data_IF_262117133616
#
_entry.id   IF_262117133616
#
_cell.length_a   1.000
_cell.length_b   1.000
_cell.length_c   1.000
_cell.angle_alpha   90.00
_cell.angle_beta   90.00
_cell.angle_gamma   90.00
#
_symmetry.space_group_name_H-M   'P 1'
#
loop_
_entity.id
_entity.type
_entity.pdbx_description
1 polymer ?
#
# COMPACT_ATOMS: atom_id res chain seq x y z
N UNK A 1 47.77 1.46 1.51
CA UNK A 1 47.03 1.71 2.32
C UNK A 1 45.50 2.14 1.68
N UNK A 2 44.77 1.10 0.70
CA UNK A 2 43.54 1.15 0.54
C UNK A 2 42.57 0.06 0.35
N UNK A 3 42.79 -0.87 1.16
CA UNK A 3 42.21 -1.96 1.23
C UNK A 3 41.50 -2.36 2.49
N UNK A 4 41.35 -1.34 3.67
CA UNK A 4 40.86 -1.13 4.48
C UNK A 4 38.98 -0.60 4.74
N UNK A 5 38.54 -0.26 3.53
CA UNK A 5 37.43 0.97 4.07
C UNK A 5 36.10 -0.05 3.41
N UNK A 6 36.38 -1.17 2.69
CA UNK A 6 35.24 -2.28 2.58
C UNK A 6 34.93 -3.36 2.57
N UNK A 7 35.07 -3.33 4.31
CA UNK A 7 34.42 -4.19 5.55
C UNK A 7 33.35 -3.36 6.04
N UNK A 8 32.35 -2.28 6.28
CA UNK A 8 31.70 -1.32 6.74
C UNK A 8 30.29 -1.37 6.12
N UNK A 9 29.97 -2.62 5.18
CA UNK A 9 28.69 -2.44 4.39
C UNK A 9 28.26 -3.94 4.46
N UNK A 10 28.31 -4.68 5.76
CA UNK A 10 27.15 -5.79 5.82
C UNK A 10 26.55 -5.13 7.18
N UNK A 11 25.23 -4.50 7.04
CA UNK A 11 24.26 -3.68 8.02
C UNK A 11 23.44 -5.23 8.29
N UNK A 12 23.60 -5.82 9.06
CA UNK A 12 22.34 -6.64 9.73
C UNK A 12 21.39 -6.70 9.68
N UNK A 13 20.57 -7.31 8.79
CA UNK A 13 18.99 -7.39 8.54
C UNK A 13 18.22 -7.89 10.01
N UNK A 14 18.88 -7.41 11.00
CA UNK A 14 17.83 -7.98 12.43
C UNK A 14 16.15 -8.01 11.86
N UNK A 15 15.58 -9.38 11.52
CA UNK A 15 13.93 -9.18 11.58
C UNK A 15 13.63 -9.98 13.11
N UNK A 16 13.67 -8.99 14.40
CA UNK A 16 12.58 -9.52 15.60
C UNK A 16 11.24 -10.18 14.91
N UNK A 17 10.78 -11.20 14.86
CA UNK A 17 9.75 -11.95 15.06
C UNK A 17 9.08 -11.66 16.80
N UNK A 18 8.15 -10.87 17.09
CA UNK A 18 7.34 -11.07 18.03
C UNK A 18 5.83 -11.53 17.90
N UNK A 19 5.54 -12.58 18.37
CA UNK A 19 3.81 -13.41 18.43
C UNK A 19 3.29 -12.95 19.96
N UNK A 20 2.82 -11.31 19.51
CA UNK A 20 2.25 -10.78 20.78
C UNK A 20 1.12 -11.15 20.49
N UNK A 21 0.60 -12.40 21.49
CA UNK A 21 -0.92 -12.98 22.09
C UNK A 21 -1.61 -12.09 22.51
N UNK A 22 -2.11 -11.26 22.19
CA UNK A 22 -3.07 -10.37 23.20
C UNK A 22 -4.11 -11.35 23.79
N UNK A 23 -3.56 -11.24 25.68
CA UNK A 23 -4.65 -12.00 26.44
C UNK A 23 -5.73 -11.61 26.57
N UNK A 24 -6.92 -11.72 26.19
CA UNK A 24 -8.26 -11.42 26.52
C UNK A 24 -8.51 -10.73 27.97
N UNK A 25 -8.69 -9.53 28.26
CA UNK A 25 -8.85 -9.20 29.82
C UNK A 25 -10.54 -10.53 30.59
N UNK A 26 -9.88 -10.67 31.43
CA UNK A 26 -10.93 -11.97 32.05
C UNK A 26 -11.86 -10.85 32.64
N UNK A 27 -12.93 -10.92 32.04
CA UNK A 27 -14.16 -10.58 32.40
C UNK A 27 -14.81 -11.38 34.27
N UNK A 28 -14.64 -10.89 35.53
CA UNK A 28 -15.12 -11.20 36.56
C UNK A 28 -16.34 -10.85 36.43
N UNK A 29 -17.25 -11.53 35.85
CA UNK A 29 -18.93 -11.52 35.80
C UNK A 29 -19.22 -12.08 37.75
N UNK A 30 -19.84 -10.56 37.89
CA UNK A 30 -20.25 -10.47 38.96
C UNK A 30 -22.27 -10.66 38.91
N UNK A 31 -22.53 -11.94 39.47
CA UNK A 31 -23.88 -12.36 39.46
C UNK A 31 -24.76 -11.92 40.49
N UNK A 32 -25.67 -11.51 39.65
CA UNK A 32 -26.63 -10.79 40.70
C UNK A 32 -28.31 -11.37 40.34
N UNK A 33 -29.38 -11.56 41.25
CA UNK A 33 -29.94 -12.94 40.86
C UNK A 33 -31.53 -12.52 40.35
N UNK A 34 -31.54 -13.86 39.83
CA UNK A 34 -32.90 -13.83 38.67
C UNK A 34 -34.32 -13.49 39.81
N UNK A 35 -34.64 -12.84 39.05
CA UNK A 35 -36.53 -12.84 39.06
C UNK A 35 -37.06 -13.07 37.59
N UNK A 36 -37.67 -14.30 37.52
CA UNK A 36 -38.80 -14.65 36.98
C UNK A 36 -40.10 -13.45 37.11
N UNK A 37 -40.67 -12.85 35.51
CA UNK A 37 -42.02 -13.47 35.48
C UNK A 37 -42.10 -12.98 34.03
N UNK A 38 -42.86 -13.36 32.74
CA UNK A 38 -44.45 -13.35 32.16
C UNK A 38 -43.89 -13.20 30.74
N UNK A 39 -44.60 -13.92 30.12
CA UNK A 39 -45.39 -13.96 28.98
C UNK A 39 -44.71 -13.67 27.39
N UNK A 40 -45.94 -14.90 26.97
CA UNK A 40 -45.13 -15.28 25.64
C UNK A 40 -45.58 -14.54 24.49
N UNK A 41 -44.72 -14.40 23.15
CA UNK A 41 -45.56 -14.07 21.57
C UNK A 41 -44.25 -14.56 21.03
N UNK A 42 -43.86 -15.63 20.85
CA UNK A 42 -42.85 -16.50 19.87
C UNK A 42 -43.22 -15.79 18.33
N UNK A 43 -42.37 -14.90 18.62
CA UNK A 43 -42.48 -14.01 17.03
C UNK A 43 -40.87 -14.78 16.29
N UNK A 44 -41.53 -15.73 15.62
CA UNK A 44 -40.43 -15.91 14.58
C UNK A 44 -39.46 -15.36 14.07
N UNK A 45 -38.29 -15.53 13.96
CA UNK A 45 -37.37 -14.61 14.19
C UNK A 45 -37.41 -14.31 12.46
N UNK A 46 -37.43 -13.40 11.56
CA UNK A 46 -37.33 -13.14 10.36
C UNK A 46 -36.41 -13.74 9.83
N UNK A 47 -36.58 -14.65 8.24
CA UNK A 47 -35.73 -15.23 7.62
C UNK A 47 -34.28 -14.24 7.66
N UNK A 48 -33.42 -15.36 8.53
CA UNK A 48 -32.09 -14.16 7.78
C UNK A 48 -31.77 -14.65 6.52
N UNK A 49 -31.78 -13.07 5.85
CA UNK A 49 -31.55 -12.80 4.55
C UNK A 49 -30.33 -12.98 4.06
N UNK A 50 -29.92 -14.53 4.24
CA UNK A 50 -28.77 -14.89 3.27
C UNK A 50 -27.94 -14.49 1.80
N UNK A 51 -28.12 -12.84 1.72
CA UNK A 51 -27.48 -12.42 1.01
C UNK A 51 -26.31 -12.58 0.41
N UNK A 52 -26.21 -13.99 0.85
CA UNK A 52 -24.19 -14.23 0.67
C UNK A 52 -23.43 -13.45 -0.71
N UNK A 53 -23.70 -12.14 -0.77
CA UNK A 53 -23.02 -11.92 -2.08
C UNK A 53 -21.17 -11.63 -1.52
N UNK A 54 -21.17 -12.93 -2.18
CA UNK A 54 -19.50 -12.62 -1.95
C UNK A 54 -18.83 -11.35 -2.42
N UNK A 55 -17.82 -10.66 -1.31
CA UNK A 55 -17.34 -9.69 -1.63
C UNK A 55 -16.40 -9.70 -2.97
N UNK A 56 -17.16 -8.36 -4.02
CA UNK A 56 -16.65 -8.18 -5.62
C UNK A 56 -14.89 -8.53 -5.86
N UNK A 57 -14.52 -9.37 -6.12
CA UNK A 57 -13.18 -9.62 -6.76
C UNK A 57 -12.51 -8.67 -7.53
N UNK A 58 -11.34 -7.85 -6.73
CA UNK A 58 -10.17 -6.70 -7.88
C UNK A 58 -10.11 -7.61 -8.85
N UNK A 59 -10.28 -7.53 -10.03
CA UNK A 59 -9.92 -7.79 -11.59
C UNK A 59 -9.23 -6.09 -12.37
N UNK A 60 -9.27 -5.04 -11.92
CA UNK A 60 -9.21 -4.05 -13.14
C UNK A 60 -8.58 -3.22 -12.20
N UNK A 61 -7.37 -2.30 -12.35
CA UNK A 61 -6.85 -1.24 -11.96
C UNK A 61 -7.14 -0.25 -12.72
N UNK A 62 -7.22 1.18 -12.17
CA UNK A 62 -7.46 2.22 -12.85
C UNK A 62 -6.38 3.23 -11.90
N UNK A 63 -6.02 4.56 -12.56
CA UNK A 63 -5.88 5.47 -11.81
C UNK A 63 -6.36 6.72 -11.93
N UNK A 64 -6.66 7.74 -10.85
CA UNK A 64 -7.26 8.80 -11.03
C UNK A 64 -6.53 9.94 -10.26
N UNK A 65 -6.90 11.61 -10.61
CA UNK A 65 -5.69 12.58 -10.24
C UNK A 65 -7.19 13.16 -8.84
N UNK A 66 -6.51 12.91 -8.02
CA UNK A 66 -6.85 13.95 -6.51
C UNK A 66 -7.02 14.96 -6.64
N UNK A 67 -7.59 16.03 -6.71
CA UNK A 67 -7.40 17.62 -7.09
C UNK A 67 -7.47 17.78 -5.40
N UNK A 68 -8.77 17.28 -4.66
CA UNK A 68 -9.09 18.25 -3.39
C UNK A 68 -9.23 16.76 -2.19
N UNK A 69 -9.68 17.22 -0.98
CA UNK A 69 -9.61 16.86 0.04
C UNK A 69 -11.68 16.37 -0.48
N UNK A 70 -11.64 14.43 -0.19
CA UNK A 70 -12.71 14.12 -0.85
C UNK A 70 -13.24 14.10 -1.89
N UNK A 71 -12.52 14.58 -2.83
CA UNK A 71 -11.97 14.55 -3.86
C UNK A 71 -12.65 12.51 -5.11
N UNK A 72 -12.21 11.59 -3.99
CA UNK A 72 -12.02 10.69 -4.30
C UNK A 72 -13.97 10.02 -5.47
N UNK A 73 -13.58 9.62 -6.84
CA UNK A 73 -14.75 9.00 -7.62
C UNK A 73 -15.12 7.50 -6.31
N UNK A 74 -16.69 7.99 -6.12
CA UNK A 74 -17.26 6.53 -5.24
C UNK A 74 -17.41 5.47 -5.70
N UNK A 75 -17.73 4.48 -5.36
CA UNK A 75 -18.05 2.98 -5.82
C UNK A 75 -16.83 2.43 -6.08
N UNK A 76 -16.00 2.24 -6.08
CA UNK A 76 -14.52 1.54 -6.10
C UNK A 76 -14.56 0.26 -5.32
N UNK A 77 -13.86 -0.55 -5.73
CA UNK A 77 -14.08 -1.82 -4.55
C UNK A 77 -12.70 -1.44 -3.84
N UNK A 78 -11.73 -0.51 -4.32
CA UNK A 78 -10.75 -0.42 -3.58
C UNK A 78 -9.97 0.68 -3.98
N UNK A 79 -9.71 1.69 -2.91
CA UNK A 79 -8.92 2.89 -3.33
C UNK A 79 -7.39 2.70 -2.70
N UNK A 80 -6.24 3.27 -3.65
CA UNK A 80 -5.10 2.74 -3.48
C UNK A 80 -4.53 4.47 -3.52
N UNK A 81 -4.01 5.00 -2.12
CA UNK A 81 -3.28 6.19 -2.14
C UNK A 81 -2.17 6.37 -2.11
N UNK A 82 -1.57 7.20 -3.28
CA UNK A 82 -0.16 7.21 -3.52
C UNK A 82 0.33 8.63 -3.16
N UNK A 83 1.18 8.10 -1.98
CA UNK A 83 1.44 9.32 -0.84
C UNK A 83 3.05 9.35 -1.16
N UNK A 84 3.65 10.51 -0.73
CA UNK A 84 4.80 11.18 -0.39
C UNK A 84 4.97 11.65 0.49
N UNK A 85 5.69 11.25 1.31
CA UNK A 85 5.93 12.09 2.84
C UNK A 85 7.10 12.90 3.18
N UNK A 86 7.28 13.57 1.94
CA UNK A 86 7.99 15.20 1.76
C UNK A 86 7.13 15.67 0.41
N UNK A 87 7.69 17.35 0.87
CA UNK A 87 7.36 17.87 -0.59
C UNK A 87 8.30 17.43 -1.88
N UNK A 88 7.50 18.04 -2.97
CA UNK A 88 8.03 17.53 -4.40
C UNK A 88 7.89 18.44 -5.07
N UNK A 89 8.54 18.93 -6.47
CA UNK A 89 8.89 19.40 -7.80
C UNK A 89 8.66 21.22 -7.29
N UNK A 90 8.71 21.93 -7.55
CA UNK A 90 8.79 23.69 -7.40
C UNK A 90 8.70 23.85 -5.73
N UNK A 91 7.95 22.68 -5.22
CA UNK A 91 7.44 22.86 -3.22
C UNK A 91 8.76 22.21 -2.54
N UNK A 92 9.70 21.66 -3.32
CA UNK A 92 10.83 20.79 -2.53
C UNK A 92 12.40 21.21 -3.59
N UNK A 93 13.14 22.42 -3.81
CA UNK A 93 14.11 22.18 -4.61
C UNK A 93 15.04 21.80 -3.59
N UNK A 94 14.91 21.28 -2.42
CA UNK A 94 16.27 19.96 -1.80
C UNK A 94 15.90 19.08 -1.83
N UNK A 95 15.02 18.04 -2.50
CA UNK A 95 14.86 17.06 -2.56
C UNK A 95 15.39 15.97 -3.12
N UNK A 96 16.54 15.12 -2.19
CA UNK A 96 17.57 14.60 -2.13
C UNK A 96 17.27 13.73 -3.75
N UNK A 97 18.23 13.24 -4.41
CA UNK A 97 18.37 13.34 -6.04
C UNK A 97 17.66 11.49 -5.84
N UNK A 98 18.16 10.63 -5.02
CA UNK A 98 17.22 9.56 -5.40
C UNK A 98 16.00 9.13 -4.70
N UNK A 99 15.57 10.33 -3.54
CA UNK A 99 14.34 10.21 -3.68
C UNK A 99 13.22 10.54 -4.40
N UNK A 100 13.39 11.63 -5.37
CA UNK A 100 12.97 12.29 -6.41
C UNK A 100 12.68 11.24 -7.41
N UNK A 101 13.87 10.61 -7.94
CA UNK A 101 13.76 9.26 -8.62
C UNK A 101 13.22 8.50 -8.07
N UNK A 102 12.54 7.76 -7.15
CA UNK A 102 12.18 7.01 -6.86
C UNK A 102 10.71 7.24 -6.49
N UNK A 103 10.40 8.45 -6.90
CA UNK A 103 8.56 8.93 -6.32
C UNK A 103 8.68 9.08 -7.87
N UNK A 104 9.16 9.69 -8.79
CA UNK A 104 8.87 9.56 -10.36
C UNK A 104 9.14 8.20 -10.86
N UNK A 105 9.81 7.00 -10.46
CA UNK A 105 9.24 5.91 -10.74
C UNK A 105 8.54 5.41 -10.91
N UNK A 106 7.58 5.87 -9.18
CA UNK A 106 6.04 4.83 -9.02
C UNK A 106 5.53 5.76 -9.79
N UNK A 107 5.30 7.02 -10.02
CA UNK A 107 4.41 7.59 -10.75
C UNK A 107 4.17 7.10 -12.20
N UNK A 108 5.41 6.97 -13.13
CA UNK A 108 5.49 6.45 -14.10
C UNK A 108 4.84 4.93 -14.39
N UNK A 109 5.52 4.08 -13.04
CA UNK A 109 4.65 2.97 -12.88
C UNK A 109 3.69 2.16 -13.33
N UNK A 110 2.78 3.55 -12.25
CA UNK A 110 1.33 3.09 -11.82
C UNK A 110 0.67 3.59 -13.50
N UNK A 111 1.04 4.80 -14.24
CA UNK A 111 0.79 5.20 -15.01
C UNK A 111 1.02 4.92 -16.59
N UNK A 112 2.23 4.22 -16.58
CA UNK A 112 2.61 3.02 -17.57
C UNK A 112 1.65 2.04 -17.75
N UNK A 113 1.68 0.92 -16.54
CA UNK A 113 0.54 -0.29 -16.36
C UNK A 113 -0.58 -0.08 -15.80
N UNK A 114 -1.54 1.15 -15.80
CA UNK A 114 -2.89 1.63 -15.50
C UNK A 114 -3.59 2.22 -16.72
N UNK A 115 -4.40 2.27 -17.00
CA UNK A 115 -5.87 2.39 -17.28
C UNK A 115 -6.16 4.28 -16.15
N UNK A 116 -6.32 4.87 -17.01
CA UNK A 116 -7.20 5.98 -16.50
C UNK A 116 -8.61 5.60 -16.06
N UNK A 117 -9.40 6.24 -14.79
CA UNK A 117 -10.64 6.09 -14.25
C UNK A 117 -11.64 6.12 -15.25
N UNK A 118 -11.58 7.10 -16.62
CA UNK A 118 -12.17 7.58 -17.45
C UNK A 118 -12.36 6.65 -18.68
N UNK A 119 -11.00 5.78 -18.87
CA UNK A 119 -11.05 4.90 -19.66
C UNK A 119 -11.82 3.65 -19.12
N UNK A 120 -11.52 3.28 -18.75
CA UNK A 120 -12.57 2.16 -17.82
C UNK A 120 -13.37 2.49 -18.02
N UNK A 121 -14.15 3.57 -17.49
CA UNK A 121 -15.51 4.13 -17.67
C UNK A 121 -16.31 3.60 -18.64
N UNK A 122 -15.40 4.56 -19.76
CA UNK A 122 -15.81 4.30 -21.67
C UNK A 122 -16.12 2.85 -21.65
N UNK A 123 -14.83 1.65 -21.17
CA UNK A 123 -14.74 0.43 -21.95
C UNK A 123 -16.02 -0.31 -20.81
N UNK A 124 -16.67 0.37 -19.70
CA UNK A 124 -18.09 -0.23 -19.23
C UNK A 124 -17.62 -0.97 -18.15
N UNK A 125 -16.51 -0.91 -17.80
CA UNK A 125 -15.47 -1.84 -16.38
C UNK A 125 -16.33 -1.62 -15.18
N UNK A 126 -16.80 -2.35 -14.21
CA UNK A 126 -17.04 -2.59 -13.04
C UNK A 126 -16.17 -1.88 -12.54
N UNK A 127 -16.97 -0.64 -11.64
CA UNK A 127 -16.17 0.12 -10.63
C UNK A 127 -15.82 -0.86 -9.38
N UNK A 128 -16.73 -1.57 -8.64
CA UNK A 128 -16.90 -2.48 -7.64
C UNK A 128 -15.22 -3.67 -7.66
N UNK A 129 -15.35 -3.76 -9.34
CA UNK A 129 -14.27 -5.08 -9.22
C UNK A 129 -12.77 -4.14 -9.77
N UNK A 130 -12.76 -2.78 -9.36
CA UNK A 130 -11.72 -1.92 -9.80
C UNK A 130 -10.99 -1.75 -8.78
N UNK A 131 -9.55 -1.55 -8.28
CA UNK A 131 -8.92 -0.85 -7.41
C UNK A 131 -8.14 0.62 -8.39
N UNK A 132 -8.65 1.91 -7.75
CA UNK A 132 -8.78 2.98 -8.27
C UNK A 132 -7.15 3.53 -7.32
N UNK A 133 -6.36 3.76 -8.30
CA UNK A 133 -5.09 4.61 -7.65
C UNK A 133 -5.39 6.10 -7.82
N UNK A 134 -5.66 6.58 -6.38
CA UNK A 134 -6.01 7.99 -6.36
C UNK A 134 -4.25 8.83 -5.72
N UNK A 135 -4.03 9.24 -6.96
CA UNK A 135 -2.86 10.15 -7.17
C UNK A 135 -3.09 12.00 -7.16
N UNK A 136 -2.50 12.32 -5.82
CA UNK A 136 -2.84 13.74 -5.73
C UNK A 136 -1.97 15.09 -6.59
N UNK A 137 -2.85 15.60 -7.21
CA UNK A 137 -2.41 16.30 -8.66
C UNK A 137 -3.00 17.90 -8.42
N UNK A 138 -2.12 18.62 -8.90
CA UNK A 138 -2.77 20.17 -8.67
C UNK A 138 -3.31 20.20 -9.94
N UNK A 139 -3.99 19.53 -10.85
CA UNK A 139 -4.90 19.80 -11.80
C UNK A 139 -5.46 18.80 -12.77
N UNK A 140 -6.72 19.02 -13.36
CA UNK A 140 -7.23 17.56 -14.02
C UNK A 140 -6.97 17.08 -15.21
N UNK A 141 -6.26 18.12 -15.94
CA UNK A 141 -5.47 17.46 -17.46
C UNK A 141 -3.82 17.30 -17.09
N UNK A 142 -3.41 17.22 -15.95
CA UNK A 142 -1.81 16.78 -15.57
C UNK A 142 -2.21 15.09 -15.51
N UNK A 143 -0.44 15.39 -16.12
CA UNK A 143 0.17 13.92 -16.46
C UNK A 143 0.49 13.54 -15.32
N UNK A 144 0.51 12.32 -14.28
CA UNK A 144 1.09 12.30 -13.10
C UNK A 144 2.61 12.00 -13.12
N UNK A 145 3.17 13.36 -12.20
CA UNK A 145 5.01 13.83 -12.42
C UNK A 145 5.00 14.51 -11.45
N UNK A 146 6.30 14.40 -10.79
CA UNK A 146 6.63 15.33 -9.21
C UNK A 146 6.05 16.62 -9.78
N UNK A 147 5.89 17.51 -10.44
CA UNK A 147 5.75 18.97 -11.19
C UNK A 147 4.76 19.12 -10.90
N UNK A 148 3.63 18.42 -11.16
CA UNK A 148 2.19 18.48 -11.11
C UNK A 148 1.31 17.47 -9.82
N UNK A 149 2.24 16.75 -9.02
CA UNK A 149 1.53 16.50 -7.96
C UNK A 149 1.85 17.33 -7.14
N UNK A 150 0.69 17.66 -5.94
CA UNK A 150 -0.14 18.22 -5.04
C UNK A 150 0.68 17.75 -3.41
N UNK A 151 1.69 18.18 -2.97
CA UNK A 151 2.39 17.62 -1.96
C UNK A 151 1.71 18.02 -0.90
N UNK A 152 0.78 19.17 -0.63
CA UNK A 152 0.13 19.45 0.32
C UNK A 152 -1.16 18.84 1.17
N UNK A 153 -1.64 18.09 -0.56
CA UNK A 153 -3.10 16.99 -0.38
C UNK A 153 -2.63 16.05 0.06
N UNK A 154 -1.55 15.60 -0.54
CA UNK A 154 -0.77 14.48 -0.01
C UNK A 154 -0.41 14.10 1.24
N UNK A 155 0.21 15.40 2.06
CA UNK A 155 0.30 15.31 3.36
C UNK A 155 -0.44 15.13 4.37
N UNK A 156 -2.11 15.97 3.67
CA UNK A 156 -3.12 16.00 4.06
C UNK A 156 -3.80 14.11 4.16
N UNK A 157 -3.84 14.04 3.43
CA UNK A 157 -5.06 12.15 3.41
C UNK A 157 -3.37 11.22 3.92
N UNK A 158 -1.94 11.42 4.40
CA UNK A 158 -0.94 10.85 4.90
C UNK A 158 -1.44 11.29 6.43
N UNK A 159 -1.83 12.61 7.22
CA UNK A 159 -2.68 12.75 8.31
C UNK A 159 -3.64 11.71 8.50
N UNK A 160 -4.79 11.98 7.63
CA UNK A 160 -5.93 10.89 7.75
C UNK A 160 -5.84 9.51 7.65
N UNK A 161 -4.94 8.79 6.89
CA UNK A 161 -4.42 7.35 7.15
C UNK A 161 -3.67 7.17 8.48
N UNK A 162 -2.97 8.22 9.07
CA UNK A 162 -2.68 8.37 10.55
C UNK A 162 -3.60 8.10 11.40
N UNK A 163 -4.36 8.67 11.53
CA UNK A 163 -5.88 8.30 12.00
C UNK A 163 -6.14 7.53 11.68
N UNK A 164 -6.53 6.67 10.45
CA UNK A 164 -7.05 5.37 10.61
C UNK A 164 -6.24 4.17 11.41
N UNK A 165 -5.04 4.36 11.47
CA UNK A 165 -3.80 3.42 12.11
C UNK A 165 -3.46 3.69 13.21
N UNK A 166 -4.82 4.11 14.01
CA UNK A 166 -4.80 4.00 15.34
C UNK A 166 -4.79 2.34 15.72
N UNK A 167 -4.01 2.15 16.65
CA UNK A 167 -3.38 0.83 17.27
C UNK A 167 -2.51 0.12 16.40
N UNK A 168 -1.71 0.97 15.66
CA UNK A 168 -0.73 -0.32 14.43
C UNK A 168 0.41 0.76 14.94
N UNK A 169 1.05 1.33 15.82
CA UNK A 169 2.19 1.50 16.35
C UNK A 169 3.19 1.43 15.22
N UNK A 170 3.38 0.36 14.68
CA UNK A 170 4.14 0.37 13.95
C UNK A 170 4.84 1.14 12.67
N UNK A 171 3.33 0.58 12.11
CA UNK A 171 3.18 1.68 11.00
C UNK A 171 2.96 2.96 10.81
N UNK A 172 2.39 3.81 11.79
CA UNK A 172 1.86 4.73 12.17
C UNK A 172 3.56 5.62 12.45
N UNK A 173 4.87 5.36 13.08
CA UNK A 173 5.64 5.20 12.99
C UNK A 173 6.36 5.60 11.92
N UNK A 174 6.23 4.09 10.59
CA UNK A 174 6.64 4.74 9.36
C UNK A 174 6.22 5.35 8.47
N UNK A 175 4.91 5.77 8.93
CA UNK A 175 4.17 6.68 7.87
C UNK A 175 4.50 8.15 8.88
N UNK A 176 4.32 8.30 9.58
CA UNK A 176 4.81 9.39 10.17
C UNK A 176 6.26 10.33 9.45
N UNK A 177 7.46 9.21 10.09
CA UNK A 177 8.96 9.49 10.29
C UNK A 177 9.04 9.17 8.83
N UNK A 178 8.74 8.58 7.97
CA UNK A 178 9.28 7.56 6.77
C UNK A 178 9.51 9.02 5.08
N UNK A 179 10.22 8.64 4.34
CA UNK A 179 10.25 9.82 3.12
C UNK A 179 9.33 9.53 2.38
N UNK A 180 8.81 8.09 2.26
CA UNK A 180 7.76 7.46 0.94
C UNK A 180 9.03 6.80 0.03
N UNK A 181 8.30 6.67 -1.24
CA UNK A 181 6.28 6.71 -1.40
C UNK A 181 5.89 5.48 -0.59
N UNK A 182 4.65 6.13 -0.21
CA UNK A 182 3.76 4.97 0.33
C UNK A 182 2.15 4.66 -0.35
N UNK A 183 2.33 3.85 -0.46
CA UNK A 183 0.76 3.42 -0.82
C UNK A 183 -0.44 2.75 0.24
N UNK A 184 -0.93 3.42 0.20
CA UNK A 184 -2.43 2.94 1.62
C UNK A 184 -3.69 2.36 0.69
N UNK A 185 -3.70 1.53 0.60
CA UNK A 185 -5.26 1.00 0.42
C UNK A 185 -6.28 0.62 1.07
N UNK A 186 -7.52 1.09 0.85
CA UNK A 186 -8.80 0.98 1.75
C UNK A 186 -9.95 0.55 1.13
N UNK A 187 -10.88 -0.04 1.41
CA UNK A 187 -12.21 -0.29 1.12
C UNK A 187 -12.93 0.75 0.55
N UNK A 188 -12.76 1.83 1.73
CA UNK A 188 -13.63 2.91 1.34
C UNK A 188 -12.87 3.90 1.08
N UNK A 189 -13.27 5.29 0.34
CA UNK A 189 -12.27 6.64 0.67
C UNK A 189 -12.02 7.15 1.86
N UNK A 190 -10.59 7.34 2.12
CA UNK A 190 -10.12 7.14 3.30
C UNK A 190 -10.49 8.47 4.53
N UNK A 191 -11.11 9.03 4.33
CA UNK A 191 -12.28 10.22 5.12
C UNK A 191 -13.32 9.27 5.66
N UNK A 192 -14.11 8.13 4.67
CA UNK A 192 -14.72 7.56 5.55
C UNK A 192 -14.31 6.12 6.37
N UNK A 193 -13.05 5.88 6.20
CA UNK A 193 -12.64 4.85 6.93
C UNK A 193 -12.76 5.23 8.20
N UNK A 194 -12.97 4.06 8.99
CA UNK A 194 -12.97 4.31 10.82
C UNK A 194 -12.14 3.06 11.34
N UNK A 195 -10.89 3.02 12.00
CA UNK A 195 -10.88 2.20 13.06
C UNK A 195 -12.07 1.10 13.80
N UNK A 196 -11.91 -0.06 13.66
CA UNK A 196 -10.43 -1.12 13.27
C UNK A 196 -10.59 -1.67 11.62
N UNK A 197 -10.97 -0.69 10.77
CA UNK A 197 -11.40 -1.03 9.33
C UNK A 197 -10.01 -1.54 9.12
N UNK A 198 -9.47 -2.99 8.03
CA UNK A 198 -8.82 -3.21 7.30
C UNK A 198 -7.96 -2.33 6.41
N UNK A 199 -6.77 -2.29 6.08
CA UNK A 199 -5.72 -1.58 5.20
C UNK A 199 -4.80 -1.74 4.88
N UNK A 200 -4.31 -1.79 3.25
CA UNK A 200 -2.96 -2.32 3.17
C UNK A 200 -1.92 -1.10 2.93
N UNK A 201 -0.62 -1.48 3.43
CA UNK A 201 0.02 -0.41 3.62
C UNK A 201 1.43 -1.06 3.06
N UNK A 202 1.84 -0.45 2.21
CA UNK A 202 3.45 -0.81 1.74
C UNK A 202 4.01 0.34 1.85
N UNK A 203 5.39 0.43 2.72
CA UNK A 203 6.43 1.37 2.97
C UNK A 203 7.63 1.22 1.10
N UNK A 204 7.63 2.10 0.44
CA UNK A 204 8.71 1.63 -0.78
C UNK A 204 10.14 2.30 -0.29
N UNK A 205 10.01 3.32 0.18
CA UNK A 205 10.86 4.10 0.65
C UNK A 205 12.31 3.60 0.32
N UNK A 206 12.76 1.96 1.17
CA UNK A 206 13.87 1.86 0.89
C UNK A 206 14.27 1.12 -0.68
N UNK A 207 13.45 0.89 -1.50
CA UNK A 207 13.28 0.26 -2.89
C UNK A 207 14.52 0.61 -3.59
N UNK A 208 14.65 0.44 -5.06
CA UNK A 208 15.37 0.79 -5.74
C UNK A 208 14.36 1.23 -7.01
N UNK A 209 14.72 2.64 -7.02
CA UNK A 209 13.92 3.29 -8.36
C UNK A 209 13.62 2.30 -9.62
N UNK A 210 14.72 1.45 -9.71
CA UNK A 210 14.58 0.69 -11.14
C UNK A 210 13.79 -0.45 -11.23
N UNK A 211 13.48 -0.80 -9.61
CA UNK A 211 12.25 -2.12 -9.42
C UNK A 211 10.89 -1.60 -9.35
N UNK A 212 10.50 -0.32 -9.20
CA UNK A 212 9.49 0.08 -8.96
C UNK A 212 7.97 -0.31 -9.90
N UNK A 213 8.78 -0.53 -11.00
CA UNK A 213 7.48 -1.26 -12.15
C UNK A 213 7.09 -2.43 -11.88
N UNK A 214 8.58 -3.19 -11.46
CA UNK A 214 7.88 -4.55 -10.47
C UNK A 214 7.16 -4.51 -9.50
N UNK A 215 7.31 -3.54 -8.63
CA UNK A 215 6.60 -3.48 -7.11
C UNK A 215 5.56 -3.57 -7.63
N UNK A 216 4.86 -2.63 -8.52
CA UNK A 216 3.85 -1.89 -9.01
C UNK A 216 2.74 -3.09 -9.44
N UNK A 217 3.63 -4.00 -10.36
CA UNK A 217 2.89 -5.11 -10.97
C UNK A 217 2.66 -5.70 -10.12
N UNK A 218 3.80 -6.52 -9.23
CA UNK A 218 3.35 -7.76 -7.61
C UNK A 218 2.58 -7.17 -7.17
N UNK A 219 2.23 -5.68 -6.72
CA UNK A 219 1.19 -5.44 -6.06
C UNK A 219 -0.10 -5.12 -6.46
N UNK A 220 -0.47 -4.87 -7.59
CA UNK A 220 -1.76 -5.22 -8.50
C UNK A 220 -2.17 -6.54 -8.28
N UNK A 221 -1.05 -7.62 -8.61
CA UNK A 221 -1.05 -9.21 -8.77
C UNK A 221 -1.76 -9.56 -7.57
N UNK A 222 -1.31 -9.06 -6.35
CA UNK A 222 -1.46 -9.10 -5.35
C UNK A 222 -2.90 -9.34 -4.83
N UNK A 223 -3.47 -8.02 -5.64
CA UNK A 223 -4.63 -7.27 -5.10
C UNK A 223 -5.96 -7.97 -5.69
N UNK A 224 -5.58 -8.81 -7.03
CA UNK A 224 -6.40 -9.09 -8.09
C UNK A 224 -6.60 -10.87 -7.29
N UNK A 225 -5.52 -11.30 -6.55
CA UNK A 225 -5.45 -12.46 -5.95
C UNK A 225 -6.60 -12.75 -4.73
N UNK A 226 -6.99 -11.43 -4.25
CA UNK A 226 -7.63 -11.76 -2.95
C UNK A 226 -8.64 -11.15 -2.83
N UNK A 227 -9.97 -11.58 -2.07
CA UNK A 227 -11.25 -11.38 -2.09
C UNK A 227 -11.28 -9.76 -1.21
N UNK A 228 -11.81 -9.00 -1.38
CA UNK A 228 -11.80 -7.75 -0.60
C UNK A 228 -12.60 -7.95 0.63
N UNK A 229 -12.42 -7.62 1.71
CA UNK A 229 -12.89 -8.07 3.09
C UNK A 229 -12.73 -8.87 3.97
N UNK A 230 -11.74 -9.77 3.53
CA UNK A 230 -10.98 -10.63 4.73
C UNK A 230 -9.40 -10.07 5.08
N UNK A 231 -9.29 -10.19 6.46
CA UNK A 231 -8.32 -9.24 7.22
C UNK A 231 -6.83 -10.57 6.42
N UNK A 232 -6.89 -11.93 5.79
CA UNK A 232 -6.30 -12.34 4.77
C UNK A 232 -5.09 -11.46 3.75
N UNK A 233 -6.01 -10.38 3.08
CA UNK A 233 -5.34 -9.14 2.51
C UNK A 233 -3.87 -8.82 2.48
N UNK A 234 -3.82 -8.78 4.20
CA UNK A 234 -2.59 -7.75 4.56
C UNK A 234 -1.30 -8.69 5.36
N UNK A 235 -1.85 -9.79 6.09
CA UNK A 235 -0.34 -10.56 6.41
C UNK A 235 0.67 -11.24 5.25
N UNK A 236 0.02 -11.40 4.34
CA UNK A 236 0.80 -12.08 3.17
C UNK A 236 1.93 -11.70 2.34
N UNK A 237 1.18 -9.89 2.37
CA UNK A 237 2.01 -9.16 1.09
C UNK A 237 3.66 -8.77 1.42
N UNK A 238 3.76 -9.01 3.11
CA UNK A 238 5.42 -8.66 3.44
C UNK A 238 6.00 -9.64 3.08
N UNK A 239 5.64 -11.23 3.06
CA UNK A 239 6.30 -12.09 2.41
C UNK A 239 6.37 -12.41 0.75
N UNK A 240 5.57 -12.22 0.30
CA UNK A 240 5.83 -11.63 -1.30
C UNK A 240 6.39 -10.45 -2.19
N UNK A 241 6.68 -9.38 -1.07
CA UNK A 241 7.54 -8.34 -1.29
C UNK A 241 8.92 -8.87 -1.15
N UNK A 242 9.13 -9.69 0.11
CA UNK A 242 10.11 -10.24 0.53
C UNK A 242 10.84 -11.49 0.18
N UNK A 243 9.66 -12.09 -1.16
CA UNK A 243 10.43 -12.85 -2.04
C UNK A 243 10.87 -12.39 -3.21
N UNK A 244 10.13 -11.22 -3.83
CA UNK A 244 10.25 -10.63 -4.71
C UNK A 244 11.63 -9.54 -4.99
N UNK A 245 12.11 -9.03 -3.86
CA UNK A 245 13.57 -8.56 -3.49
C UNK A 245 14.79 -9.38 -3.00
N UNK A 246 14.45 -10.66 -2.33
CA UNK A 246 15.29 -11.53 -2.47
C UNK A 246 15.73 -12.12 -4.16
N UNK A 247 14.79 -12.55 -4.47
CA UNK A 247 14.79 -13.29 -5.58
C UNK A 247 15.75 -11.98 -7.01
N UNK A 248 15.42 -10.73 -6.77
CA UNK A 248 15.59 -10.02 -7.27
C UNK A 248 17.60 -9.34 -6.73
N UNK A 249 17.98 -9.34 -5.29
CA UNK A 249 19.25 -9.23 -5.18
C UNK A 249 19.85 -10.60 -5.48
N UNK A 250 19.39 -11.93 -5.70
CA UNK A 250 19.93 -13.12 -6.52
C UNK A 250 20.51 -12.91 -7.62
N UNK A 251 19.43 -12.16 -8.60
CA UNK A 251 19.80 -12.07 -9.57
C UNK A 251 21.11 -10.37 -10.26
N UNK A 252 20.84 -10.15 -9.07
CA UNK A 252 21.66 -8.81 -9.04
C UNK A 252 23.70 -9.57 -8.33
N UNK A 253 23.63 -10.46 -7.51
CA UNK A 253 24.84 -11.45 -7.86
C UNK A 253 25.50 -12.31 -9.21
N UNK A 254 24.13 -13.12 -9.35
CA UNK A 254 24.12 -13.88 -10.91
C UNK A 254 24.89 -12.97 -11.58
N UNK A 255 24.30 -11.43 -11.73
CA UNK A 255 24.91 -10.66 -13.19
C UNK A 255 26.54 -10.35 -12.43
N UNK A 256 26.85 -10.00 -11.17
CA UNK A 256 27.84 -9.61 -10.84
C UNK A 256 28.94 -11.02 -11.27
N UNK A 257 28.72 -11.99 -10.20
CA UNK A 257 29.28 -12.99 -10.85
C UNK A 257 29.47 -13.40 -12.52
N UNK A 258 28.15 -13.53 -12.83
CA UNK A 258 28.85 -13.19 -14.92
C UNK A 258 29.91 -12.14 -15.52
N UNK A 259 29.69 -11.21 -14.84
CA UNK A 259 30.34 -10.18 -15.17
C UNK A 259 31.96 -9.70 -14.58
N UNK A 260 32.00 -10.62 -13.51
CA UNK A 260 33.58 -11.01 -12.83
C UNK A 260 34.41 -11.74 -13.86
N UNK A 261 33.18 -13.15 -14.08
CA UNK A 261 34.11 -14.25 -15.00
C UNK A 261 34.01 -13.89 -16.11
N UNK A 262 33.39 -13.34 -16.68
CA UNK A 262 33.58 -12.63 -18.48
C UNK A 262 34.82 -11.38 -18.42
N UNK A 263 35.34 -10.98 -17.18
CA UNK A 263 36.32 -9.74 -17.24
C UNK A 263 37.60 -11.01 -17.12
N UNK A 264 37.60 -11.70 -16.14
CA UNK A 264 38.85 -12.67 -16.49
C UNK A 264 39.31 -13.30 -17.63
N UNK A 265 38.07 -13.86 -18.17
CA UNK A 265 38.37 -14.41 -19.70
C UNK A 265 38.78 -13.57 -20.69
N UNK A 266 38.75 -12.04 -20.44
CA UNK A 266 39.53 -11.37 -21.79
C UNK A 266 41.31 -11.34 -21.18
N UNK A 267 42.05 -11.92 -22.39
CA UNK A 267 43.69 -11.85 -22.28
C UNK A 267 44.00 -10.30 -22.13
N UNK A 268 44.57 -10.29 -21.36
CA UNK A 268 45.63 -9.01 -21.43
C UNK A 268 45.48 -8.80 -23.11
N UNK A 269 45.42 -7.71 -23.15
CA UNK A 269 46.07 -7.27 -24.63
C UNK A 269 46.41 -5.65 -24.51
#
# INVERSE_FOLDING_TARGET
>A
MKLAALRLLLATVCVSVFIGACKPPSQEAKQAPIVDKNGGAETEPPPAMANGHEPPQIRHHAYDLLLQIDGERPGYGLYTYVLFGRKVGADAPSLPHDVAQRYQALLEAIESSTSTAGDLEAALIPKEETNLFNIPAKSADARPALDSYHSGLALTYRSLALGALRGHDKFGRLLSGGAGPFLISTLRPLNQVRSPEPLLFADLSVHNPAAMRELVAAYKQRINRSAPGKLELFEPLRLALLTLILDANDHVTLIKDAVADWRDTLPDQ
#
